data_IF_960061019389
#
_entry.id   IF_960061019389
#
_cell.length_a   1.000
_cell.length_b   1.000
_cell.length_c   1.000
_cell.angle_alpha   90.00
_cell.angle_beta   90.00
_cell.angle_gamma   90.00
#
_symmetry.space_group_name_H-M   'P 1'
#
loop_
_entity.id
_entity.type
_entity.pdbx_description
1 polymer ?
#
# COMPACT_ATOMS: atom_id res chain seq x y z
N UNK A 1 5.59 9.63 0.52
CA UNK A 1 6.99 9.65 1.34
C UNK A 1 7.38 8.25 1.93
N UNK A 2 8.84 8.22 1.62
CA UNK A 2 9.10 6.61 2.23
C UNK A 2 10.45 7.07 3.32
N UNK A 3 10.28 6.53 4.63
CA UNK A 3 10.84 7.30 5.25
C UNK A 3 12.50 6.47 5.01
N UNK A 4 13.32 6.83 5.36
CA UNK A 4 14.77 6.25 4.46
C UNK A 4 15.08 4.95 5.75
N UNK A 5 14.79 5.22 6.81
CA UNK A 5 15.12 4.12 7.83
C UNK A 5 14.49 2.92 7.23
N UNK A 6 13.15 2.92 6.91
CA UNK A 6 12.11 1.82 6.77
C UNK A 6 12.83 1.36 5.45
N UNK A 7 12.92 2.09 4.25
CA UNK A 7 13.45 1.98 3.17
C UNK A 7 14.50 0.87 2.96
N UNK A 8 15.67 1.17 3.84
CA UNK A 8 16.75 0.54 4.00
C UNK A 8 16.94 -0.29 4.34
N UNK A 9 15.68 -1.29 5.35
CA UNK A 9 15.34 -2.57 5.20
C UNK A 9 14.91 -3.12 4.19
N UNK A 10 14.09 -2.45 3.35
CA UNK A 10 13.41 -3.06 2.85
C UNK A 10 13.98 -3.95 1.41
N UNK A 11 13.85 -5.29 1.12
CA UNK A 11 14.76 -6.14 0.30
C UNK A 11 13.96 -5.71 -1.02
N UNK A 12 12.77 -5.60 -0.91
CA UNK A 12 12.13 -5.41 -2.20
C UNK A 12 11.75 -4.10 -2.64
N UNK A 13 12.00 -3.85 -3.76
CA UNK A 13 12.00 -2.00 -4.40
C UNK A 13 10.71 -2.49 -4.10
N UNK A 14 10.83 -0.20 -4.22
CA UNK A 14 9.00 -0.11 -4.30
C UNK A 14 8.57 -0.51 -5.93
N UNK A 15 9.30 -0.13 -6.85
CA UNK A 15 8.99 -0.50 -8.03
C UNK A 15 8.65 -1.93 -8.42
N UNK A 16 9.26 -2.81 -7.67
CA UNK A 16 9.20 -4.20 -7.67
C UNK A 16 7.73 -4.43 -7.24
N UNK A 17 7.11 -3.92 -6.18
CA UNK A 17 6.18 -4.39 -5.11
C UNK A 17 4.92 -3.38 -5.86
N UNK A 18 5.48 -2.64 -6.82
CA UNK A 18 3.95 -1.89 -7.63
C UNK A 18 3.85 -2.69 -8.77
N UNK A 19 4.92 -3.51 -9.05
CA UNK A 19 4.71 -4.65 -10.54
C UNK A 19 3.88 -5.67 -9.99
N UNK A 20 4.42 -6.22 -8.54
CA UNK A 20 3.47 -7.24 -8.10
C UNK A 20 2.19 -7.06 -7.42
N UNK A 21 2.21 -5.85 -6.74
CA UNK A 21 0.19 -5.45 -6.32
C UNK A 21 -0.09 -5.11 -8.06
N UNK A 22 -0.02 -4.61 -8.75
CA UNK A 22 -1.05 -4.35 -10.16
C UNK A 22 -1.18 -5.49 -10.62
N UNK A 23 -0.38 -6.35 -10.95
CA UNK A 23 -0.88 -7.96 -11.11
C UNK A 23 -1.83 -8.24 -10.55
N UNK A 24 -2.23 -8.15 -9.60
CA UNK A 24 -3.38 -8.52 -8.32
C UNK A 24 -4.56 -7.34 -8.54
N UNK A 25 -4.38 -6.50 -8.98
CA UNK A 25 -5.36 -5.50 -9.01
C UNK A 25 -5.03 -4.69 -10.66
N UNK A 26 -5.33 -5.89 -11.36
CA UNK A 26 -5.27 -5.67 -12.99
C UNK A 26 -5.80 -4.56 -13.36
N UNK A 27 -7.14 -3.89 -12.68
CA UNK A 27 -7.93 -2.57 -13.42
C UNK A 27 -7.88 -1.44 -12.32
N UNK A 28 -6.70 -1.59 -11.11
CA UNK A 28 -6.82 -0.39 -9.93
C UNK A 28 -6.05 0.21 -10.57
N UNK A 29 -5.89 1.62 -9.76
CA UNK A 29 -5.12 2.85 -9.77
C UNK A 29 -4.99 2.57 -8.55
N UNK A 30 -3.17 3.01 -8.89
CA UNK A 30 -3.17 3.31 -7.27
C UNK A 30 -3.20 4.50 -6.70
N UNK A 31 -4.21 4.77 -5.51
CA UNK A 31 -4.29 5.76 -4.66
C UNK A 31 -3.86 6.05 -3.63
N UNK A 32 -3.08 5.57 -2.70
CA UNK A 32 -1.79 5.61 -2.16
C UNK A 32 -0.87 4.75 -2.17
N UNK A 33 0.05 4.51 -1.54
CA UNK A 33 1.66 3.96 -0.90
C UNK A 33 2.19 4.23 -0.19
N UNK A 34 2.23 3.17 0.83
CA UNK A 34 3.14 3.84 2.31
C UNK A 34 4.11 1.94 2.75
N UNK A 35 5.29 2.80 2.94
CA UNK A 35 5.78 1.86 3.63
C UNK A 35 5.86 1.77 4.76
N UNK A 36 5.39 0.78 5.93
CA UNK A 36 5.47 0.72 7.33
C UNK A 36 5.96 -0.59 8.12
N UNK A 37 6.01 -0.51 9.01
CA UNK A 37 6.80 -1.81 9.94
C UNK A 37 5.17 -1.81 11.48
N UNK A 38 4.56 -2.98 10.81
CA UNK A 38 3.91 -3.55 11.38
C UNK A 38 3.70 -4.84 12.03
N UNK A 39 3.74 -4.90 13.50
CA UNK A 39 3.95 -5.76 14.04
C UNK A 39 5.06 -6.86 13.71
N UNK A 40 6.17 -5.89 13.56
CA UNK A 40 8.04 -6.37 13.15
C UNK A 40 8.06 -7.11 11.61
N UNK A 41 6.59 -6.71 10.84
CA UNK A 41 6.75 -6.99 9.70
C UNK A 41 7.11 -6.00 8.51
N UNK A 42 7.73 -6.05 7.83
CA UNK A 42 8.10 -4.68 6.64
C UNK A 42 6.96 -4.63 5.58
N UNK A 43 6.19 -3.48 5.40
CA UNK A 43 4.84 -4.73 4.33
C UNK A 43 5.01 -2.97 3.03
N UNK A 44 5.00 -3.35 2.07
CA UNK A 44 4.51 -2.55 1.03
C UNK A 44 2.83 -2.22 1.29
N UNK A 45 2.26 -1.25 1.65
CA UNK A 45 0.83 -1.18 1.36
C UNK A 45 0.32 -0.04 0.80
N UNK A 46 -0.77 -0.78 -0.10
CA UNK A 46 -1.11 0.08 -1.40
C UNK A 46 -2.39 0.16 -1.30
N UNK A 47 -3.53 0.81 -1.51
CA UNK A 47 -4.76 1.32 -1.65
C UNK A 47 -5.02 1.42 -3.18
N UNK A 48 -5.82 1.08 -3.85
CA UNK A 48 -6.20 0.86 -5.11
C UNK A 48 -8.08 1.25 -5.40
N UNK A 49 -7.64 2.49 -6.44
CA UNK A 49 -9.04 2.67 -6.47
C UNK A 49 -9.45 1.42 -7.93
N UNK A 50 -10.70 0.98 -8.03
CA UNK A 50 -11.11 0.57 -9.44
C UNK A 50 -12.14 0.79 -10.07
N UNK A 51 -12.53 0.78 -11.44
CA UNK A 51 -13.64 1.77 -12.00
C UNK A 51 -14.33 0.88 -11.60
N UNK A 52 -15.90 1.85 -11.06
CA UNK A 52 -16.86 0.94 -10.76
C UNK A 52 -17.49 0.23 -9.74
N UNK A 53 -16.40 0.62 -8.34
CA UNK A 53 -16.72 0.75 -7.17
C UNK A 53 -16.27 1.65 -6.41
N UNK A 54 -17.12 1.43 -5.37
CA UNK A 54 -17.17 2.25 -4.09
C UNK A 54 -15.96 1.63 -3.11
N UNK A 55 -15.24 3.14 -2.42
CA UNK A 55 -14.39 2.23 -1.55
C UNK A 55 -12.98 2.63 -2.36
N UNK A 56 -11.95 1.08 -1.58
CA UNK A 56 -10.72 0.79 -1.84
C UNK A 56 -10.63 -0.45 -2.13
N UNK A 57 -9.41 -0.68 -3.14
CA UNK A 57 -9.40 -2.00 -2.97
C UNK A 57 -7.96 -1.80 -2.02
N UNK A 58 -7.30 -2.71 -0.99
CA UNK A 58 -6.48 -2.53 -0.24
C UNK A 58 -5.39 -4.25 -0.76
N UNK A 59 -4.15 -4.19 -0.47
CA UNK A 59 -3.26 -5.01 -0.77
C UNK A 59 -2.20 -4.44 -0.28
N UNK A 60 -1.16 -5.77 0.65
CA UNK A 60 -0.15 -5.50 1.11
C UNK A 60 1.26 -6.39 0.56
N UNK A 61 2.11 -5.92 -0.12
CA UNK A 61 3.43 -6.52 -0.23
C UNK A 61 4.38 -6.89 0.61
N UNK A 62 4.77 -7.78 1.18
CA UNK A 62 5.82 -8.17 2.22
C UNK A 62 7.10 -7.71 1.69
N UNK A 63 7.77 -6.63 2.18
CA UNK A 63 8.87 -6.02 1.84
C UNK A 63 10.40 -6.41 1.85
N UNK A 64 10.18 -8.00 2.44
CA UNK A 64 11.54 -8.49 2.51
C UNK A 64 11.65 -9.82 1.91
N UNK A 65 10.31 -10.87 1.40
CA UNK A 65 9.94 -11.57 0.53
C UNK A 65 9.55 -11.13 -0.97
N UNK A 66 8.89 -10.51 -0.68
CA UNK A 66 7.96 -10.33 -1.73
C UNK A 66 6.41 -10.23 -2.31
N UNK A 67 6.25 -11.44 -1.22
CA UNK A 67 5.03 -11.94 -1.23
C UNK A 67 3.68 -11.26 -1.35
N UNK A 68 2.56 -11.05 -2.04
CA UNK A 68 1.61 -10.29 -2.03
C UNK A 68 0.49 -10.73 -0.97
N UNK A 69 -0.08 -10.47 -0.14
CA UNK A 69 -1.43 -10.80 0.87
C UNK A 69 -2.47 -10.91 -0.21
N UNK A 70 -3.39 -10.83 0.49
CA UNK A 70 -4.84 -10.73 -0.15
C UNK A 70 -5.57 -9.32 -0.54
N UNK A 71 -6.58 -9.49 -1.82
CA UNK A 71 -6.77 -8.10 -1.58
C UNK A 71 -8.15 -8.09 -1.10
N UNK A 72 -8.43 -6.86 -0.41
CA UNK A 72 -9.28 -6.45 0.65
C UNK A 72 -10.25 -5.43 0.34
N UNK A 73 -11.17 -5.34 0.23
CA UNK A 73 -12.26 -4.58 -0.60
C UNK A 73 -12.47 -3.59 1.07
N UNK A 74 -12.15 -2.77 1.15
CA UNK A 74 -12.81 -1.62 2.37
C UNK A 74 -13.85 -0.72 1.55
N UNK A 75 -15.16 -0.57 2.40
CA UNK A 75 -15.83 0.40 2.40
C UNK A 75 -15.79 1.72 2.08
N UNK A 76 -16.30 2.72 1.94
CA UNK A 76 -15.74 4.11 1.96
C UNK A 76 -16.00 4.66 4.12
N UNK A 77 -17.03 3.79 4.55
CA UNK A 77 -16.58 3.69 5.94
C UNK A 77 -15.61 3.23 6.72
N UNK A 78 -15.35 2.10 6.57
CA UNK A 78 -14.09 1.61 6.69
C UNK A 78 -12.16 2.08 6.28
N UNK A 79 -12.76 2.53 5.04
CA UNK A 79 -11.99 3.63 5.06
C UNK A 79 -11.56 4.64 5.92
N UNK A 80 -12.49 5.07 6.26
CA UNK A 80 -12.12 6.53 7.16
C UNK A 80 -12.16 6.25 8.46
N UNK A 81 -12.41 4.94 8.88
CA UNK A 81 -12.11 4.92 10.32
C UNK A 81 -10.22 4.41 10.08
N UNK A 82 -9.55 3.36 9.16
CA UNK A 82 -8.48 2.92 9.35
C UNK A 82 -7.96 4.39 8.94
N UNK A 83 -8.48 5.36 8.02
CA UNK A 83 -7.62 6.70 8.14
C UNK A 83 -7.09 7.50 9.08
N UNK A 84 -8.39 6.93 10.17
CA UNK A 84 -8.24 7.60 11.67
C UNK A 84 -7.16 7.14 12.38
N UNK A 85 -7.02 5.46 11.98
CA UNK A 85 -5.89 4.86 12.93
C UNK A 85 -4.71 4.85 12.10
N UNK A 86 -4.09 5.51 10.79
CA UNK A 86 -3.33 4.88 10.38
C UNK A 86 -2.46 6.29 10.68
N UNK A 87 -3.30 7.36 11.20
CA UNK A 87 -2.82 8.58 11.94
C UNK A 87 -2.20 8.82 12.89
N UNK A 88 -2.85 7.71 13.56
CA UNK A 88 -2.18 7.45 14.91
C UNK A 88 -0.93 6.47 14.89
N UNK A 89 -0.42 5.69 13.64
CA UNK A 89 0.12 4.74 13.59
C UNK A 89 1.32 5.74 12.84
N UNK A 90 1.45 6.98 12.46
CA UNK A 90 2.40 7.24 11.72
C UNK A 90 2.62 7.08 11.05
N UNK A 91 1.94 6.58 9.98
CA UNK A 91 2.30 5.96 8.52
C UNK A 91 2.56 7.05 7.47
N UNK A 92 3.39 6.82 6.85
CA UNK A 92 4.08 7.74 5.57
C UNK A 92 3.53 7.64 4.32
N UNK A 93 2.76 8.42 3.29
CA UNK A 93 2.36 7.69 2.04
C UNK A 93 3.75 7.76 1.27
N UNK A 94 4.12 7.00 0.35
CA UNK A 94 5.11 6.64 -0.90
C UNK A 94 4.56 8.52 -2.11
N UNK A 95 5.59 8.93 -2.00
CA UNK A 95 5.46 9.81 -3.21
C UNK A 95 5.27 9.42 -4.40
N UNK A 96 5.87 8.39 -4.89
CA UNK A 96 5.59 7.55 -6.13
C UNK A 96 3.80 7.35 -6.51
N UNK A 97 3.45 7.36 -5.70
CA UNK A 97 1.63 6.50 -5.65
C UNK A 97 1.40 8.02 -6.17
N UNK A 98 1.99 9.16 -6.00
CA UNK A 98 1.08 10.46 -6.85
C UNK A 98 1.54 10.81 -7.99
N UNK A 99 2.51 10.32 -8.57
CA UNK A 99 3.54 10.57 -9.70
C UNK A 99 2.73 9.65 -10.66
N UNK A 100 2.51 8.50 -10.56
CA UNK A 100 1.94 8.12 -11.46
C UNK A 100 1.54 8.80 -13.15
N UNK A 101 2.53 8.58 -14.22
CA UNK A 101 1.71 8.83 -15.64
C UNK A 101 0.52 8.09 -15.84
#
# INVERSE_FOLDING_TARGET
>A
DVPDALLKKAKITEAAAVATAQAKVPKGTIDALELENEGGKLLWSFDFKVPGKTGIDELQVNALTGKAGKVVHESPAAEKKEAAADAKEAKVKAAAAKKKP
#
